data_IF_679523414045
#
_entry.id   IF_679523414045
#
_cell.length_a   1.000
_cell.length_b   1.000
_cell.length_c   1.000
_cell.angle_alpha   90.00
_cell.angle_beta   90.00
_cell.angle_gamma   90.00
#
_symmetry.space_group_name_H-M   'P 1'
#
loop_
_entity.id
_entity.type
_entity.pdbx_description
1 polymer ?
#
# COMPACT_ATOMS: atom_id res chain seq x y z
N UNK A 1 2.93 -14.96 -19.93
CA UNK A 1 1.48 -15.06 -19.80
C UNK A 1 0.59 -14.39 -20.30
N UNK A 2 -0.62 -14.29 -21.02
CA UNK A 2 -1.66 -13.92 -21.50
C UNK A 2 -2.43 -13.23 -20.75
N UNK A 3 -2.93 -13.46 -19.11
CA UNK A 3 -3.60 -12.94 -18.44
C UNK A 3 -3.15 -12.53 -17.07
N UNK A 4 -3.49 -11.31 -16.63
CA UNK A 4 -3.40 -10.87 -15.48
C UNK A 4 -4.54 -10.39 -15.08
N UNK A 5 -4.35 -9.65 -13.69
CA UNK A 5 -6.18 -8.89 -12.84
C UNK A 5 -6.19 -7.49 -12.88
N UNK A 6 -7.43 -7.33 -12.76
CA UNK A 6 -7.54 -5.76 -13.02
C UNK A 6 -8.73 -5.30 -11.52
N UNK A 7 -7.95 -5.22 -10.26
CA UNK A 7 -8.68 -5.05 -8.84
C UNK A 7 -8.74 -3.77 -9.04
N UNK A 8 -9.81 -3.90 -8.50
CA UNK A 8 -10.43 -2.29 -7.76
C UNK A 8 -10.47 -2.18 -6.33
N UNK A 9 -10.52 -0.34 -5.84
CA UNK A 9 -10.17 -0.34 -4.77
C UNK A 9 -11.51 -0.91 -3.90
N UNK A 10 -12.59 -0.83 -4.18
CA UNK A 10 -13.97 -0.66 -3.83
C UNK A 10 -14.45 -2.53 -3.96
N UNK A 11 -14.37 -2.88 -4.72
CA UNK A 11 -14.87 -4.48 -4.57
C UNK A 11 -13.67 -5.03 -3.35
N UNK A 12 -12.43 -5.41 -3.27
CA UNK A 12 -11.61 -5.86 -2.16
C UNK A 12 -12.17 -4.97 -0.83
N UNK A 13 -12.47 -3.77 -0.91
CA UNK A 13 -12.98 -2.83 0.66
C UNK A 13 -14.76 -3.16 0.63
N UNK A 14 -15.31 -3.96 0.05
CA UNK A 14 -16.82 -4.43 0.33
C UNK A 14 -16.62 -5.61 0.98
N UNK A 15 -15.12 -6.39 0.55
CA UNK A 15 -15.33 -7.71 1.21
C UNK A 15 -14.48 -7.45 2.62
N UNK A 16 -14.45 -6.40 3.20
CA UNK A 16 -13.26 -5.97 4.26
C UNK A 16 -11.64 -6.45 4.11
N UNK A 17 -11.19 -6.53 2.86
CA UNK A 17 -9.92 -7.18 2.55
C UNK A 17 -9.04 -5.59 2.49
N UNK A 18 -7.73 -5.49 2.12
CA UNK A 18 -6.87 -4.23 2.72
C UNK A 18 -6.62 -5.06 1.25
N UNK A 19 -6.88 -3.31 0.24
CA UNK A 19 -6.47 -3.64 -0.91
C UNK A 19 -5.32 -3.30 -1.72
N UNK A 20 -3.94 -2.75 -0.75
CA UNK A 20 -2.88 -2.46 -0.86
C UNK A 20 -2.24 -3.76 -1.08
N UNK A 21 -2.48 -4.21 0.00
CA UNK A 21 -2.15 -5.95 0.34
C UNK A 21 -2.02 -6.73 -1.08
N UNK A 22 -3.25 -6.68 -1.52
CA UNK A 22 -3.90 -7.52 -2.59
C UNK A 22 -2.93 -7.53 -3.69
N UNK A 23 -3.20 -5.98 -3.41
CA UNK A 23 -2.27 -4.88 -5.09
C UNK A 23 -0.82 -5.48 -5.20
N UNK A 24 -0.11 -5.78 -3.90
CA UNK A 24 1.35 -5.91 -3.37
C UNK A 24 1.60 -7.88 -3.99
N UNK A 25 0.79 -8.32 -3.86
CA UNK A 25 0.26 -9.54 -3.88
C UNK A 25 0.48 -9.91 -5.46
N UNK A 26 -0.45 -8.78 -6.04
CA UNK A 26 -0.62 -8.95 -7.35
C UNK A 26 0.77 -8.66 -8.61
N UNK A 27 1.33 -7.54 -7.62
CA UNK A 27 2.76 -7.25 -8.26
C UNK A 27 3.86 -8.42 -7.99
N UNK A 28 3.65 -8.87 -6.85
CA UNK A 28 4.84 -10.05 -6.85
C UNK A 28 4.91 -11.31 -8.08
N UNK A 29 3.16 -11.82 -7.80
CA UNK A 29 3.61 -12.41 -8.97
C UNK A 29 3.31 -12.21 -10.57
N UNK A 30 3.79 -10.85 -10.65
CA UNK A 30 3.60 -9.99 -12.38
C UNK A 30 2.32 -10.33 -12.88
N UNK A 31 1.16 -10.58 -11.99
CA UNK A 31 -0.08 -10.30 -12.50
C UNK A 31 -0.61 -8.57 -12.65
N UNK A 32 -0.35 -7.28 -11.64
CA UNK A 32 -1.20 -6.76 -11.86
C UNK A 32 -1.23 -5.91 -13.35
N UNK A 33 -2.09 -6.09 -13.93
CA UNK A 33 -2.24 -5.61 -15.86
C UNK A 33 -2.87 -4.68 -15.74
N UNK A 34 -3.57 -4.41 -14.99
CA UNK A 34 -4.23 -3.16 -14.75
C UNK A 34 -4.74 -2.72 -13.22
N UNK A 35 -5.34 -1.66 -13.26
CA UNK A 35 -5.89 -1.02 -11.40
C UNK A 35 -6.69 -0.24 -12.09
N UNK A 36 -7.86 -0.11 -11.26
CA UNK A 36 -9.23 0.70 -11.07
C UNK A 36 -9.02 1.17 -10.21
N UNK A 37 -9.63 2.61 -9.86
CA UNK A 37 -8.76 3.39 -8.78
C UNK A 37 -10.17 4.56 -8.46
N UNK A 38 -10.91 3.64 -7.15
CA UNK A 38 -12.32 4.72 -6.09
C UNK A 38 -11.62 4.63 -5.08
N UNK A 39 -12.94 4.61 -4.05
CA UNK A 39 -13.14 4.78 -3.05
C UNK A 39 -14.11 4.26 -2.42
N UNK A 40 -14.62 3.64 -1.22
CA UNK A 40 -15.40 3.03 -0.85
C UNK A 40 -15.48 3.20 0.79
N UNK A 41 -17.02 2.73 1.80
CA UNK A 41 -17.07 2.53 2.75
C UNK A 41 -17.17 1.12 3.15
N UNK A 42 -16.75 0.66 4.17
CA UNK A 42 -16.87 -0.90 4.22
C UNK A 42 -18.10 -1.83 4.36
N UNK A 43 -18.68 -2.90 3.79
CA UNK A 43 -19.79 -3.31 4.18
C UNK A 43 -21.27 -2.44 3.80
N UNK A 44 -20.82 -1.97 1.98
CA UNK A 44 -22.05 -1.20 2.02
C UNK A 44 -22.02 -1.87 0.61
N UNK A 45 -23.08 -1.49 -0.23
CA UNK A 45 -23.11 -1.39 -1.71
C UNK A 45 -22.08 -0.88 -2.60
N UNK A 46 -21.22 -1.36 -3.34
CA UNK A 46 -20.39 -0.66 -4.17
C UNK A 46 -20.95 1.01 -4.88
N UNK A 47 -20.00 2.11 -4.59
CA UNK A 47 -20.09 3.74 -4.03
C UNK A 47 -19.60 4.41 -5.01
N UNK A 48 -18.07 3.61 -5.60
CA UNK A 48 -17.49 3.86 -6.61
C UNK A 48 -17.49 5.72 -6.10
N UNK A 49 -16.75 5.82 -4.96
CA UNK A 49 -16.52 7.24 -4.82
C UNK A 49 -15.04 7.46 -5.79
N UNK A 50 -15.30 8.80 -5.88
CA UNK A 50 -13.61 9.77 -6.04
C UNK A 50 -12.64 9.19 -5.36
N UNK A 51 -11.62 8.75 -6.34
CA UNK A 51 -10.24 8.26 -5.47
C UNK A 51 -9.91 9.09 -4.24
N UNK A 52 -9.85 8.41 -3.02
CA UNK A 52 -9.62 9.01 -1.74
C UNK A 52 -10.66 10.37 -1.25
N UNK A 53 -11.55 9.91 -1.51
CA UNK A 53 -12.78 10.72 -0.81
C UNK A 53 -13.11 10.40 0.51
N UNK A 54 -13.07 9.03 0.72
CA UNK A 54 -13.15 8.69 2.68
C UNK A 54 -12.11 8.12 3.37
N UNK A 55 -11.05 6.78 2.04
CA UNK A 55 -9.89 6.52 2.90
C UNK A 55 -8.57 7.09 2.36
N UNK A 56 -8.04 8.14 3.31
CA UNK A 56 -6.99 8.86 2.50
C UNK A 56 -5.68 8.54 3.18
N UNK A 57 -5.70 7.65 4.05
CA UNK A 57 -4.34 6.67 4.53
C UNK A 57 -4.07 5.39 3.64
N UNK A 58 -5.44 5.03 2.93
CA UNK A 58 -5.21 3.78 2.53
C UNK A 58 -4.81 3.98 1.03
N UNK A 59 -5.40 4.43 0.88
CA UNK A 59 -5.22 5.23 -0.85
C UNK A 59 -3.36 5.91 -0.34
N UNK A 60 -3.23 6.66 0.32
CA UNK A 60 -1.53 6.57 0.55
C UNK A 60 -0.83 5.63 0.10
N UNK A 61 -0.95 4.70 1.11
CA UNK A 61 -0.03 3.18 1.18
C UNK A 61 -0.35 2.64 -0.79
N UNK A 62 -1.41 2.64 -1.34
CA UNK A 62 -1.49 2.22 -2.40
C UNK A 62 -0.82 2.85 -3.37
N UNK A 63 -0.72 4.32 -3.47
CA UNK A 63 -0.12 5.24 -3.97
C UNK A 63 1.62 5.06 -4.23
N UNK A 64 1.79 4.63 -2.98
CA UNK A 64 2.74 4.88 -2.28
C UNK A 64 3.76 3.39 -2.92
N UNK A 65 3.08 2.46 -2.90
CA UNK A 65 3.13 0.88 -3.68
C UNK A 65 3.36 0.75 -4.94
N UNK A 66 1.90 1.48 -5.42
CA UNK A 66 2.40 1.58 -7.55
C UNK A 66 3.46 2.35 -7.76
N UNK A 67 3.81 3.71 -7.08
CA UNK A 67 4.98 4.74 -7.29
C UNK A 67 6.30 3.59 -6.97
N UNK A 68 6.77 3.28 -5.77
CA UNK A 68 8.02 2.41 -5.38
C UNK A 68 7.83 0.77 -5.82
N UNK A 69 6.80 0.81 -6.60
CA UNK A 69 6.99 -0.88 -7.29
C UNK A 69 7.13 -0.43 -8.83
N UNK A 70 7.31 0.80 -9.20
CA UNK A 70 7.76 1.14 -10.66
C UNK A 70 6.34 1.03 -11.82
N UNK A 71 5.00 0.95 -10.74
CA UNK A 71 4.06 0.06 -11.68
C UNK A 71 3.18 1.13 -12.63
N UNK A 72 3.87 1.01 -14.18
CA UNK A 72 4.08 1.41 -15.51
C UNK A 72 2.81 1.84 -16.19
N UNK A 73 1.45 1.27 -15.99
CA UNK A 73 -0.01 0.61 -16.44
C UNK A 73 -0.68 1.68 -16.15
N UNK A 74 -1.51 1.80 -16.22
CA UNK A 74 -2.45 3.14 -16.57
C UNK A 74 -2.84 3.39 -14.77
N UNK A 75 -3.56 4.22 -14.79
CA UNK A 75 -3.88 5.36 -12.99
C UNK A 75 -5.36 5.25 -13.69
N UNK A 76 -6.51 4.00 -14.13
CA UNK A 76 -7.82 4.13 -14.36
C UNK A 76 -8.58 4.85 -13.05
N UNK A 77 -9.55 5.35 -13.12
CA UNK A 77 -10.37 6.08 -12.11
C UNK A 77 -12.23 5.42 -12.92
N UNK A 78 -12.24 4.40 -12.29
CA UNK A 78 -13.55 3.41 -12.14
C UNK A 78 -14.39 3.83 -11.09
N UNK A 79 -14.92 5.47 -11.29
CA UNK A 79 -15.62 6.48 -10.27
C UNK A 79 -16.58 6.63 -10.70
N UNK A 80 -17.64 6.97 -10.36
CA UNK A 80 -18.48 8.07 -10.13
C UNK A 80 -18.57 8.99 -9.10
N UNK A 81 -19.17 10.85 -10.19
CA UNK A 81 -19.67 12.03 -9.02
C UNK A 81 -20.97 11.30 -8.80
N UNK A 82 -21.17 12.37 -7.59
CA UNK A 82 -21.85 11.95 -6.88
C UNK A 82 -23.27 12.37 -7.63
N UNK A 83 -24.62 11.47 -7.42
CA UNK A 83 -25.30 11.98 -8.52
C UNK A 83 -26.08 13.22 -8.42
N UNK A 84 -26.01 13.61 -7.09
CA UNK A 84 -26.53 15.51 -6.86
C UNK A 84 -25.55 16.61 -7.58
N UNK A 85 -24.23 16.12 -8.58
CA UNK A 85 -23.43 17.06 -9.40
C UNK A 85 -24.27 17.06 -11.08
N UNK A 86 -23.82 18.63 -11.24
CA UNK A 86 -23.90 18.81 -12.50
C UNK A 86 -22.78 18.83 -13.33
N UNK A 87 -22.82 19.13 -14.69
CA UNK A 87 -21.57 19.02 -15.65
C UNK A 87 -20.17 19.55 -15.27
N UNK A 88 -20.15 21.03 -14.15
CA UNK A 88 -19.74 21.08 -13.69
C UNK A 88 -18.51 20.28 -12.88
N UNK A 89 -19.53 19.99 -11.66
CA UNK A 89 -19.35 18.54 -10.60
C UNK A 89 -18.88 17.69 -11.04
N UNK A 90 -19.60 17.07 -12.66
CA UNK A 90 -18.54 16.02 -13.05
C UNK A 90 -17.14 16.38 -13.47
N UNK A 91 -16.69 17.38 -14.07
CA UNK A 91 -16.23 18.06 -14.09
C UNK A 91 -14.35 17.91 -12.91
N UNK A 92 -14.97 18.56 -12.33
CA UNK A 92 -14.43 18.65 -10.61
C UNK A 92 -14.38 17.43 -9.88
N UNK A 93 -15.30 16.31 -10.02
CA UNK A 93 -14.59 14.73 -10.08
C UNK A 93 -13.79 14.61 -10.54
N UNK A 94 -13.45 14.52 -12.08
CA UNK A 94 -12.48 14.06 -12.71
C UNK A 94 -11.15 14.50 -12.42
N UNK A 95 -11.13 16.07 -12.39
CA UNK A 95 -9.85 16.63 -11.84
C UNK A 95 -9.20 16.20 -10.66
N UNK A 96 -10.81 15.69 -9.28
CA UNK A 96 -10.09 15.36 -7.97
C UNK A 96 -9.27 14.49 -7.98
N UNK A 97 -9.90 13.18 -8.83
CA UNK A 97 -9.62 11.77 -8.91
C UNK A 97 -7.96 11.94 -9.17
N UNK A 98 -7.65 12.59 -10.19
CA UNK A 98 -6.33 13.14 -10.60
C UNK A 98 -5.42 14.01 -9.53
N UNK A 99 -5.93 14.73 -9.48
CA UNK A 99 -5.22 15.72 -8.36
C UNK A 99 -5.03 15.25 -6.85
N UNK A 100 -5.85 14.18 -6.31
CA UNK A 100 -5.87 13.30 -5.03
C UNK A 100 -4.81 12.29 -5.62
N UNK A 101 -4.70 11.75 -6.62
CA UNK A 101 -3.27 10.57 -7.10
C UNK A 101 -2.30 11.50 -6.93
N UNK A 102 -2.33 12.32 -7.09
CA UNK A 102 -0.89 13.53 -7.21
C UNK A 102 -0.48 14.26 -6.32
N UNK A 103 -0.97 14.72 -5.20
CA UNK A 103 -0.97 14.61 -3.82
C UNK A 103 -0.13 13.76 -2.90
N UNK A 104 -0.76 12.57 -2.87
CA UNK A 104 -0.64 11.45 -2.13
C UNK A 104 1.49 10.91 -3.08
N UNK A 105 0.91 10.85 -4.21
CA UNK A 105 2.48 10.65 -4.85
C UNK A 105 3.50 11.23 -4.58
N UNK A 106 3.56 12.94 -4.38
CA UNK A 106 4.31 13.79 -3.63
C UNK A 106 4.48 13.55 -2.33
N UNK A 107 3.55 13.03 -1.42
CA UNK A 107 3.59 13.07 -0.25
C UNK A 107 4.36 11.61 -0.15
N UNK A 108 4.12 10.23 -0.73
CA UNK A 108 5.12 8.75 -1.11
C UNK A 108 6.50 9.27 -1.45
N UNK A 109 6.88 10.59 -2.28
CA UNK A 109 8.23 10.75 -2.35
C UNK A 109 8.56 11.40 -0.99
N UNK A 110 7.83 12.60 0.17
CA UNK A 110 8.10 13.28 1.32
C UNK A 110 8.62 12.07 2.22
N UNK A 111 7.93 11.29 2.43
CA UNK A 111 7.87 9.55 3.00
C UNK A 111 8.97 9.15 2.97
N UNK A 112 9.53 8.66 1.64
CA UNK A 112 10.36 8.04 1.32
C UNK A 112 11.91 8.68 1.69
N UNK A 113 12.26 10.13 1.12
CA UNK A 113 12.85 11.60 1.72
C UNK A 113 13.13 11.46 3.16
N UNK A 114 11.94 11.41 4.29
CA UNK A 114 12.01 11.60 5.69
C UNK A 114 13.08 10.66 6.24
N UNK A 115 14.27 11.34 6.91
CA UNK A 115 15.72 10.31 7.23
C UNK A 115 14.98 10.03 8.48
N UNK A 116 14.24 10.33 9.47
CA UNK A 116 13.32 9.59 10.51
C UNK A 116 12.73 8.99 10.22
N UNK A 117 12.10 8.41 9.54
CA UNK A 117 11.43 7.45 8.67
C UNK A 117 11.83 6.60 8.38
N UNK A 118 13.09 7.01 7.17
CA UNK A 118 14.00 5.68 6.58
C UNK A 118 15.23 5.26 8.08
N UNK A 119 15.06 6.04 8.91
CA UNK A 119 15.86 5.58 9.97
C UNK A 119 14.67 4.19 10.97
N UNK A 120 14.24 4.69 10.99
CA UNK A 120 12.92 3.47 11.92
C UNK A 120 12.81 2.56 10.96
N UNK A 121 12.89 2.24 9.76
CA UNK A 121 12.95 1.02 9.23
C UNK A 121 13.85 0.69 8.92
N UNK A 122 15.37 1.34 8.98
CA UNK A 122 16.24 -0.04 9.34
C UNK A 122 16.78 -0.28 10.58
N UNK A 123 15.68 0.19 11.53
CA UNK A 123 16.05 -0.58 13.02
C UNK A 123 14.78 -2.01 12.86
N UNK A 124 14.09 -1.30 11.82
CA UNK A 124 13.01 -2.46 11.99
C UNK A 124 13.02 -3.84 10.98
N UNK A 125 13.91 -3.29 9.99
CA UNK A 125 14.37 -4.28 8.96
C UNK A 125 15.81 -5.10 9.14
N UNK A 126 15.66 -5.21 10.30
CA UNK A 126 17.08 -6.01 10.83
C UNK A 126 16.94 -6.87 10.05
N UNK A 127 18.53 -6.84 9.19
CA UNK A 127 18.94 -7.88 8.38
C UNK A 127 19.91 -8.68 9.15
N UNK A 128 19.59 -9.59 8.87
CA UNK A 128 20.43 -11.33 9.23
C UNK A 128 20.81 -12.13 8.26
N UNK A 129 21.99 -11.58 7.64
CA UNK A 129 22.54 -12.11 6.00
C UNK A 129 22.35 -13.80 6.10
N UNK A 130 22.33 -14.10 7.38
CA UNK A 130 22.56 -15.90 7.85
C UNK A 130 20.56 -16.23 7.88
N UNK A 131 19.77 -15.49 8.40
CA UNK A 131 18.77 -15.79 8.04
C UNK A 131 17.90 -15.65 6.84
N UNK A 132 18.08 -14.56 5.97
CA UNK A 132 17.87 -14.15 4.69
C UNK A 132 18.12 -15.29 4.26
N UNK A 133 19.40 -15.75 3.86
CA UNK A 133 20.03 -16.70 2.90
C UNK A 133 19.48 -18.31 3.10
N UNK A 134 18.64 -18.22 4.87
CA UNK A 134 18.21 -19.42 4.62
C UNK A 134 16.50 -19.27 4.14
N UNK A 135 16.10 -18.38 4.38
CA UNK A 135 14.77 -17.76 3.61
C UNK A 135 14.62 -17.67 2.33
N UNK A 136 15.27 -17.58 1.89
CA UNK A 136 15.40 -16.59 0.30
C UNK A 136 14.45 -18.16 -0.53
N UNK A 137 14.54 -18.89 -0.41
CA UNK A 137 13.78 -19.59 -1.41
C UNK A 137 13.55 -21.17 -0.53
N UNK A 138 12.32 -21.86 -0.54
CA UNK A 138 12.04 -22.92 0.42
C UNK A 138 13.21 -24.29 0.09
N UNK A 139 13.76 -25.10 0.71
CA UNK A 139 14.77 -26.32 0.60
C UNK A 139 14.67 -26.82 2.15
N UNK A 140 14.43 -28.59 1.79
CA UNK A 140 14.44 -28.89 2.94
C UNK A 140 15.37 -29.06 3.82
N UNK A 141 16.77 -29.22 3.05
CA UNK A 141 17.66 -28.69 4.18
C UNK A 141 17.75 -27.34 4.85
N UNK A 142 17.45 -26.54 4.58
CA UNK A 142 17.37 -25.10 5.07
C UNK A 142 16.45 -25.11 5.65
N UNK A 143 15.84 -25.72 5.57
CA UNK A 143 14.45 -25.67 6.66
C UNK A 143 14.72 -26.65 8.07
N UNK A 144 15.38 -27.53 7.71
CA UNK A 144 16.38 -28.68 8.98
C UNK A 144 16.82 -27.93 9.55
N UNK A 145 18.36 -26.75 9.11
CA UNK A 145 19.14 -25.96 9.91
C UNK A 145 18.51 -24.91 10.35
N UNK A 146 17.29 -24.59 9.55
CA UNK A 146 16.70 -23.33 10.66
C UNK A 146 15.96 -24.27 11.79
N UNK A 147 15.01 -25.01 11.65
CA UNK A 147 14.53 -25.71 12.83
C UNK A 147 15.30 -26.31 14.26
N UNK A 148 16.86 -26.26 13.28
CA UNK A 148 17.65 -26.87 14.54
C UNK A 148 18.05 -25.38 14.97
N UNK A 149 18.27 -24.19 14.83
CA UNK A 149 18.98 -23.33 15.35
C UNK A 149 17.85 -22.67 16.89
N UNK A 150 19.01 -22.20 17.92
CA UNK A 150 18.77 -21.91 18.90
C UNK A 150 18.56 -20.19 19.05
N UNK A 151 16.58 -20.23 18.81
CA UNK A 151 16.97 -18.71 19.29
C UNK A 151 17.11 -18.61 20.68
N UNK A 152 17.40 -17.02 20.65
CA UNK A 152 16.77 -16.24 22.53
C UNK A 152 15.61 -15.41 21.79
N UNK A 153 14.83 -16.72 22.34
CA UNK A 153 13.41 -15.68 22.31
C UNK A 153 13.16 -14.50 23.52
N UNK A 154 13.61 -14.38 24.05
CA UNK A 154 13.79 -13.15 25.26
C UNK A 154 14.46 -11.96 24.76
N UNK A 155 15.51 -12.42 24.38
CA UNK A 155 16.50 -11.10 23.16
C UNK A 155 16.03 -10.29 22.44
N UNK A 156 15.10 -11.66 21.37
CA UNK A 156 14.53 -11.43 20.56
C UNK A 156 12.53 -10.45 20.78
N UNK A 157 12.35 -10.62 21.62
CA UNK A 157 10.92 -9.87 21.73
C UNK A 157 11.56 -8.89 23.00
N UNK A 158 12.65 -8.11 23.25
CA UNK A 158 12.97 -6.97 24.01
C UNK A 158 13.04 -6.28 22.94
N UNK A 159 13.19 -6.16 21.72
CA UNK A 159 13.14 -5.53 20.29
C UNK A 159 12.01 -4.74 19.88
N UNK A 160 11.49 -3.71 20.42
CA UNK A 160 10.73 -2.47 19.59
C UNK A 160 10.44 -2.49 18.20
N UNK A 161 9.39 -2.98 17.60
CA UNK A 161 9.13 -2.34 16.12
C UNK A 161 8.62 -1.07 16.25
N UNK A 162 8.69 -0.04 16.87
CA UNK A 162 8.33 0.88 17.11
C UNK A 162 6.96 1.30 15.80
N UNK A 163 6.05 0.66 15.71
CA UNK A 163 5.05 0.79 14.69
C UNK A 163 4.23 2.18 14.56
N UNK A 164 4.27 2.54 16.03
CA UNK A 164 2.93 3.54 16.53
C UNK A 164 3.82 4.79 15.70
N UNK A 165 5.00 4.64 16.53
CA UNK A 165 5.88 6.16 16.07
C UNK A 165 5.92 6.40 14.40
N UNK A 166 6.23 5.21 14.17
CA UNK A 166 6.11 5.02 12.06
C UNK A 166 4.72 5.61 11.56
N UNK A 167 3.82 4.75 12.38
CA UNK A 167 2.37 5.54 11.95
C UNK A 167 2.31 6.58 12.12
N UNK A 168 2.61 7.11 13.38
CA UNK A 168 2.20 8.66 13.49
C UNK A 168 3.26 9.63 12.78
N UNK A 169 4.20 9.29 12.11
CA UNK A 169 5.37 10.61 10.68
C UNK A 169 4.56 9.94 9.49
N UNK A 170 3.67 8.95 9.58
CA UNK A 170 3.16 9.10 8.33
C UNK A 170 2.04 9.14 8.16
N UNK A 171 1.12 9.65 9.03
CA UNK A 171 0.28 10.08 9.26
C UNK A 171 0.15 12.05 9.45
N UNK A 172 1.74 12.33 9.64
CA UNK A 172 1.59 13.93 9.65
C UNK A 172 2.27 14.19 8.31
N UNK A 173 2.96 13.27 7.41
CA UNK A 173 3.29 13.42 5.93
C UNK A 173 1.58 13.80 5.08
N UNK A 174 1.06 13.07 5.54
CA UNK A 174 -0.10 12.66 5.05
C UNK A 174 -1.03 13.80 5.11
N UNK A 175 -1.00 14.01 6.79
CA UNK A 175 -1.89 15.77 7.13
C UNK A 175 -0.51 16.75 6.38
N UNK A 176 0.01 16.67 5.82
CA UNK A 176 1.15 17.87 5.26
C UNK A 176 1.75 18.94 6.39
N UNK A 177 2.02 18.47 7.90
CA UNK A 177 2.97 19.09 8.66
C UNK A 177 4.09 18.50 8.69
N UNK A 178 4.71 17.83 7.85
CA UNK A 178 6.12 17.00 7.56
C UNK A 178 6.70 17.59 6.59
#
# INVERSE_FOLDING_TARGET
>A
EMVGVNPEVAHETMAGLNFFHGVAQAIEMDKLFHIDLNDQRPGRYDQDFRFGSESFKICFFLVKLLEDSGYDGPKHFDAHAYRTEDIEGVKDFAGGCMRTYLILKEKAQRWNDDKEIQGLLSEIKRNDSELETLCRDFNPDKAEILKGKKLDRKKIAQHSLRYEKLDQLTCEVIYGIR
#
